data_IF_925999342634
#
_entry.id   IF_925999342634
#
_cell.length_a   1.000
_cell.length_b   1.000
_cell.length_c   1.000
_cell.angle_alpha   90.00
_cell.angle_beta   90.00
_cell.angle_gamma   90.00
#
_symmetry.space_group_name_H-M   'P 1'
#
loop_
_entity.id
_entity.type
_entity.pdbx_description
1 polymer ?
#
# COMPACT_ATOMS: atom_id res chain seq x y z
N UNK A 1 -11.99 8.84 16.65
CA UNK A 1 -10.57 8.39 15.62
C UNK A 1 -11.30 7.88 14.31
N UNK A 2 -10.76 8.34 13.85
CA UNK A 2 -10.43 6.97 12.36
C UNK A 2 -9.35 7.03 12.09
N UNK A 3 -9.38 5.32 12.64
CA UNK A 3 -8.17 3.87 12.69
C UNK A 3 -8.35 3.64 11.68
N UNK A 4 -7.87 3.55 10.53
CA UNK A 4 -7.61 3.38 9.34
C UNK A 4 -6.46 2.22 9.79
N UNK A 5 -6.90 1.16 9.91
CA UNK A 5 -5.83 0.40 10.16
C UNK A 5 -5.07 -0.73 9.12
N UNK A 6 -4.14 -0.09 8.62
CA UNK A 6 -3.76 -1.50 7.69
C UNK A 6 -2.92 -2.21 8.47
N UNK A 7 -2.99 -4.31 8.20
CA UNK A 7 -2.52 -4.93 9.25
C UNK A 7 -1.59 -5.70 7.54
N UNK A 8 -1.40 -5.83 6.54
CA UNK A 8 -0.71 -5.94 5.61
C UNK A 8 -0.76 -5.48 4.30
N UNK A 9 0.09 -4.97 3.82
CA UNK A 9 0.26 -5.28 1.98
C UNK A 9 0.96 -6.10 1.35
N UNK A 10 0.29 -6.65 0.54
CA UNK A 10 1.19 -7.84 -0.28
C UNK A 10 0.84 -7.34 -1.93
N UNK A 11 2.14 -7.46 -2.91
CA UNK A 11 2.52 -6.90 -3.64
C UNK A 11 3.23 -7.94 -4.77
N UNK A 12 2.45 -8.62 -5.45
CA UNK A 12 2.57 -9.78 -6.54
C UNK A 12 3.17 -9.19 -7.64
N UNK A 13 4.46 -8.93 -8.19
CA UNK A 13 4.95 -8.18 -9.37
C UNK A 13 5.79 -9.18 -10.17
N UNK A 14 5.35 -9.85 -11.34
CA UNK A 14 6.38 -10.26 -12.22
C UNK A 14 6.14 -10.28 -13.79
N UNK A 15 6.56 -10.94 -14.27
CA UNK A 15 6.77 -10.32 -15.90
C UNK A 15 5.33 -10.43 -16.62
N UNK A 16 4.23 -11.61 -15.55
CA UNK A 16 3.05 -11.76 -16.55
C UNK A 16 1.98 -12.01 -15.65
N UNK A 17 1.77 -11.21 -14.33
CA UNK A 17 1.26 -11.12 -13.50
C UNK A 17 1.73 -9.75 -12.26
N UNK A 18 0.36 -9.07 -12.19
CA UNK A 18 0.90 -8.04 -11.49
C UNK A 18 -1.10 -7.28 -10.93
N UNK A 19 -0.51 -7.91 -9.40
CA UNK A 19 -1.62 -7.72 -8.37
C UNK A 19 -0.88 -7.46 -6.82
N UNK A 20 -2.11 -6.59 -6.35
CA UNK A 20 -2.12 -6.10 -4.97
C UNK A 20 -2.81 -6.40 -4.25
N UNK A 21 -2.56 -6.59 -2.79
CA UNK A 21 -3.89 -6.59 -1.93
C UNK A 21 -3.48 -5.65 -0.73
N UNK A 22 -4.73 -5.30 0.20
CA UNK A 22 -4.34 -4.24 1.55
C UNK A 22 -5.58 -4.86 2.33
N UNK A 23 -4.56 -6.01 3.22
CA UNK A 23 -5.64 -5.76 4.47
C UNK A 23 -5.79 -5.07 5.52
N UNK A 24 -7.56 -4.84 5.51
CA UNK A 24 -7.45 -3.68 6.39
C UNK A 24 -8.64 -3.90 7.40
N UNK A 25 -8.59 -3.89 8.53
CA UNK A 25 -10.01 -4.85 10.11
C UNK A 25 -10.32 -6.10 9.37
N UNK A 26 -9.32 -6.73 9.02
CA UNK A 26 -9.07 -8.23 8.88
C UNK A 26 -9.68 -8.51 7.58
N UNK A 27 -10.23 -7.53 6.71
CA UNK A 27 -10.82 -7.90 5.13
C UNK A 27 -9.24 -7.22 4.18
N UNK A 28 -9.66 -8.62 3.33
CA UNK A 28 -9.04 -8.25 2.13
C UNK A 28 -9.34 -7.69 0.72
N UNK A 29 -8.96 -6.58 0.32
CA UNK A 29 -8.75 -5.53 -0.68
C UNK A 29 -8.26 -5.84 -1.57
N UNK A 30 -8.63 -6.48 -3.04
CA UNK A 30 -7.64 -6.45 -4.51
C UNK A 30 -7.36 -4.68 -4.58
N UNK A 31 -5.66 -4.01 -5.07
CA UNK A 31 -5.96 -2.35 -5.47
C UNK A 31 -5.09 -2.64 -6.33
N UNK A 32 -5.10 -1.75 -7.37
CA UNK A 32 -4.60 -1.75 -8.76
C UNK A 32 -2.99 -0.91 -8.46
N UNK A 33 -2.16 -1.34 -9.02
CA UNK A 33 -0.54 -0.47 -8.89
C UNK A 33 -1.18 0.48 -9.53
N UNK A 34 -0.84 1.22 -9.07
CA UNK A 34 -0.97 2.63 -10.36
C UNK A 34 0.53 3.05 -10.84
N UNK A 35 1.62 2.84 -10.07
CA UNK A 35 2.54 2.85 -10.71
C UNK A 35 3.55 2.17 -9.52
N UNK A 36 4.77 1.02 -10.21
CA UNK A 36 5.97 0.99 -9.00
C UNK A 36 7.66 1.00 -10.03
N UNK A 37 8.16 2.06 -8.95
CA UNK A 37 9.79 2.29 -9.48
C UNK A 37 10.31 2.26 -8.57
N UNK A 38 11.79 2.37 -8.34
CA UNK A 38 12.74 1.60 -7.43
C UNK A 38 12.63 1.90 -6.20
N UNK A 39 12.19 3.24 -5.97
CA UNK A 39 11.63 4.15 -4.59
C UNK A 39 10.52 3.78 -3.93
N UNK A 40 9.40 4.06 -4.84
CA UNK A 40 8.23 3.92 -4.22
C UNK A 40 7.20 2.92 -5.30
N UNK A 41 6.27 2.57 -4.78
CA UNK A 41 4.98 2.08 -5.12
C UNK A 41 4.00 2.76 -4.90
N UNK A 42 3.03 2.77 -5.80
CA UNK A 42 1.79 3.61 -5.44
C UNK A 42 0.70 2.33 -5.50
N UNK A 43 -0.51 2.33 -4.80
CA UNK A 43 -1.81 1.63 -4.98
C UNK A 43 -2.91 2.50 -4.89
N UNK A 44 -3.42 2.26 -5.37
CA UNK A 44 -5.36 2.88 -5.67
C UNK A 44 -6.28 1.77 -5.26
N UNK A 45 -7.46 2.30 -4.60
CA UNK A 45 -8.68 1.28 -4.55
C UNK A 45 -9.51 2.47 -4.59
N UNK A 46 -10.63 2.41 -4.67
CA UNK A 46 -11.69 3.61 -4.79
C UNK A 46 -11.19 5.08 -4.84
N UNK A 47 -11.49 5.97 -3.25
CA UNK A 47 -10.80 7.36 -3.20
C UNK A 47 -9.49 7.20 -2.62
N UNK A 48 -9.25 6.26 -2.48
CA UNK A 48 -7.32 5.92 -1.53
C UNK A 48 -6.43 5.61 -2.18
N UNK A 49 -5.55 6.05 -1.96
CA UNK A 49 -4.09 5.50 -2.64
C UNK A 49 -3.26 6.08 -1.48
N UNK A 50 -2.56 4.43 -1.69
CA UNK A 50 -1.63 4.21 -0.59
C UNK A 50 -0.10 4.56 -1.15
N UNK A 51 0.84 4.84 -0.75
CA UNK A 51 2.32 5.28 -1.66
C UNK A 51 2.95 4.55 -0.24
N UNK A 52 4.54 3.85 -0.85
CA UNK A 52 5.05 3.04 0.19
C UNK A 52 6.53 3.50 -0.53
N UNK A 53 7.06 4.15 0.41
CA UNK A 53 8.21 4.94 0.58
C UNK A 53 9.12 3.21 0.63
N UNK A 54 10.50 2.73 -0.42
CA UNK A 54 10.76 1.59 -0.09
C UNK A 54 11.86 1.87 0.88
N UNK A 55 12.84 2.82 0.60
CA UNK A 55 13.43 3.42 1.51
C UNK A 55 13.96 3.87 2.73
N UNK A 56 12.69 4.85 3.23
CA UNK A 56 12.15 5.36 4.66
C UNK A 56 11.15 3.96 5.24
N UNK A 57 10.84 2.78 4.90
CA UNK A 57 9.97 1.94 4.54
C UNK A 57 8.47 2.63 5.63
N UNK A 58 8.47 3.98 4.47
CA UNK A 58 6.91 4.27 5.62
C UNK A 58 5.42 4.51 4.58
N UNK A 59 4.40 4.16 5.05
CA UNK A 59 3.56 4.14 4.17
C UNK A 59 2.96 5.51 4.41
N UNK A 60 1.93 6.43 3.15
CA UNK A 60 1.75 7.42 3.30
C UNK A 60 0.14 6.92 2.72
N UNK A 61 -0.72 7.29 3.50
CA UNK A 61 -2.19 6.87 2.69
C UNK A 61 -3.15 8.36 2.86
N UNK A 62 -3.97 8.64 1.74
CA UNK A 62 -4.69 9.77 1.90
C UNK A 62 -6.42 8.68 2.03
N UNK A 63 -6.53 9.71 3.07
CA UNK A 63 -8.55 9.60 4.09
C UNK A 63 -8.83 10.71 4.14
N UNK A 64 -10.15 10.66 3.72
CA UNK A 64 -10.96 11.80 3.56
C UNK A 64 -10.48 12.99 3.51
N UNK A 65 -9.87 13.57 2.44
CA UNK A 65 -8.73 14.63 2.17
C UNK A 65 -7.49 15.01 3.36
N UNK A 66 -7.59 13.75 3.76
CA UNK A 66 -6.18 14.15 5.10
C UNK A 66 -5.36 12.90 4.55
N UNK A 67 -3.70 13.02 4.69
CA UNK A 67 -2.97 11.77 4.55
C UNK A 67 -2.55 11.71 5.54
N UNK A 68 -2.53 10.32 5.94
CA UNK A 68 -2.16 9.57 7.23
C UNK A 68 -0.43 9.17 6.78
N UNK A 69 0.55 8.88 8.11
CA UNK A 69 1.39 8.72 8.03
C UNK A 69 1.74 6.88 8.71
N UNK A 70 2.28 5.91 8.29
CA UNK A 70 2.13 4.82 8.84
C UNK A 70 3.47 4.19 8.96
N UNK A 71 4.10 3.95 9.97
CA UNK A 71 4.70 3.23 10.07
C UNK A 71 5.08 1.51 9.72
N UNK A 72 5.67 1.00 8.90
CA UNK A 72 5.98 -0.21 8.55
C UNK A 72 6.54 -0.90 9.64
N UNK A 73 6.23 -1.97 10.00
CA UNK A 73 7.01 -2.50 10.74
C UNK A 73 8.00 -3.59 10.28
N UNK A 74 7.43 -4.48 9.38
CA UNK A 74 7.76 -5.49 8.82
C UNK A 74 7.67 -5.26 7.01
N UNK A 75 9.18 -4.60 5.79
CA UNK A 75 8.58 -4.83 4.93
C UNK A 75 9.49 -5.94 3.78
N UNK A 76 9.19 -6.39 3.06
CA UNK A 76 9.19 -7.54 2.48
C UNK A 76 9.54 -7.26 0.85
N UNK A 77 9.94 -6.67 0.38
CA UNK A 77 9.92 -6.46 -1.53
C UNK A 77 10.70 -7.43 -2.27
N UNK A 78 10.03 -8.49 -2.50
CA UNK A 78 10.29 -9.33 -3.56
C UNK A 78 9.89 -9.10 -4.98
N UNK A 79 10.24 -8.24 -5.23
CA UNK A 79 9.69 -7.57 -6.86
C UNK A 79 11.29 -8.02 -7.77
#
# INVERSE_FOLDING_TARGET
ENKLSISAIDILKTNAIEKAFVTMLGNEFEVDITSSNKKEIVLSFNDIYIVIDKDIKEISVNLENKILFLSCEVANFNI
#
